data_IF_552002383279
#
_entry.id   IF_552002383279
#
_cell.length_a   1.000
_cell.length_b   1.000
_cell.length_c   1.000
_cell.angle_alpha   90.00
_cell.angle_beta   90.00
_cell.angle_gamma   90.00
#
_symmetry.space_group_name_H-M   'P 1'
#
loop_
_entity.id
_entity.type
_entity.pdbx_description
1 polymer ?
#
# COMPACT_ATOMS: atom_id res chain seq x y z
N UNK A 1 12.18 -65.84 -48.08
CA UNK A 1 13.65 -65.48 -47.89
C UNK A 1 13.91 -65.05 -46.44
N UNK A 2 14.42 -65.77 -45.26
CA UNK A 2 15.28 -65.47 -44.05
C UNK A 2 16.71 -64.78 -44.08
N UNK A 3 17.47 -63.95 -43.07
CA UNK A 3 18.27 -64.48 -42.26
C UNK A 3 17.33 -64.10 -40.91
N UNK A 4 17.61 -65.51 -39.64
CA UNK A 4 19.03 -65.96 -38.92
C UNK A 4 19.82 -64.77 -38.39
N UNK A 5 20.24 -64.34 -37.18
CA UNK A 5 20.44 -65.77 -36.18
C UNK A 5 21.11 -64.54 -35.06
N UNK A 6 21.11 -64.97 -33.80
CA UNK A 6 21.50 -65.73 -32.82
C UNK A 6 21.28 -65.39 -31.50
N UNK A 7 20.66 -66.51 -30.56
CA UNK A 7 20.43 -66.17 -29.09
C UNK A 7 21.96 -66.41 -28.66
N UNK A 8 22.29 -65.94 -27.72
CA UNK A 8 23.19 -66.31 -26.77
C UNK A 8 22.87 -65.72 -25.19
N UNK A 9 22.22 -67.05 -24.65
CA UNK A 9 21.82 -66.90 -23.50
C UNK A 9 23.10 -66.84 -22.58
N UNK A 10 22.89 -66.30 -21.46
CA UNK A 10 24.32 -67.13 -20.28
C UNK A 10 23.99 -66.83 -19.37
N UNK A 11 23.40 -67.61 -18.48
CA UNK A 11 23.26 -67.95 -16.92
C UNK A 11 24.28 -67.83 -16.05
N UNK A 12 24.43 -67.01 -15.13
CA UNK A 12 25.27 -66.76 -14.18
C UNK A 12 24.13 -66.47 -12.97
N UNK A 13 24.20 -67.93 -12.34
CA UNK A 13 23.77 -68.02 -10.97
C UNK A 13 25.17 -67.65 -10.15
N UNK A 14 24.67 -66.67 -9.07
CA UNK A 14 25.64 -66.01 -7.69
C UNK A 14 24.71 -65.81 -6.64
N UNK A 15 24.45 -66.68 -5.66
CA UNK A 15 24.28 -65.99 -4.35
C UNK A 15 25.74 -65.77 -3.86
N UNK A 16 25.31 -64.93 -3.39
CA UNK A 16 26.78 -64.39 -2.26
C UNK A 16 26.04 -63.08 -1.13
N UNK A 17 25.30 -63.44 -0.37
CA UNK A 17 26.09 -62.68 0.95
C UNK A 17 25.98 -61.59 1.12
N UNK A 18 24.80 -60.85 2.19
CA UNK A 18 24.93 -59.84 3.26
C UNK A 18 26.00 -59.29 3.67
N UNK A 19 26.46 -57.88 3.09
CA UNK A 19 27.56 -57.08 4.31
C UNK A 19 27.06 -55.95 4.12
N UNK A 20 26.42 -55.39 5.22
CA UNK A 20 26.28 -53.85 5.74
C UNK A 20 27.53 -53.34 5.89
N UNK A 21 27.90 -52.45 5.14
CA UNK A 21 29.32 -51.42 5.20
C UNK A 21 28.91 -50.03 5.23
N UNK A 22 28.39 -49.50 5.82
CA UNK A 22 28.07 -48.06 6.46
C UNK A 22 29.12 -47.02 6.18
N UNK A 23 29.08 -46.28 4.62
CA UNK A 23 29.99 -45.42 3.79
C UNK A 23 28.69 -44.13 4.31
N UNK A 24 28.64 -42.88 4.70
CA UNK A 24 28.67 -41.51 4.49
C UNK A 24 28.90 -40.80 2.93
N UNK A 25 28.04 -40.78 2.61
CA UNK A 25 28.01 -40.00 1.38
C UNK A 25 27.89 -38.66 1.26
N UNK A 26 29.00 -37.84 1.62
CA UNK A 26 29.26 -36.14 1.40
C UNK A 26 28.12 -35.78 0.16
N UNK A 27 27.30 -35.13 0.79
CA UNK A 27 25.91 -33.94 0.14
C UNK A 27 26.90 -32.83 -0.10
N UNK A 28 26.59 -32.90 -1.45
CA UNK A 28 27.05 -31.42 -2.25
C UNK A 28 26.56 -30.56 -1.85
N UNK A 29 27.47 -29.37 -1.47
CA UNK A 29 27.00 -27.75 -1.21
C UNK A 29 26.17 -27.24 -2.16
N UNK A 30 25.06 -27.25 -2.08
CA UNK A 30 24.18 -26.26 -3.13
C UNK A 30 24.16 -25.25 -2.40
N UNK A 31 25.00 -23.63 -2.55
CA UNK A 31 25.18 -22.42 -2.74
C UNK A 31 23.35 -22.22 -2.43
N UNK A 32 22.95 -21.81 -1.53
CA UNK A 32 21.96 -20.89 -1.74
C UNK A 32 22.97 -19.53 -1.79
N UNK A 33 21.43 -18.48 -2.55
CA UNK A 33 21.89 -17.56 -3.19
C UNK A 33 22.07 -16.50 -1.86
N UNK A 34 22.49 -15.13 -1.59
CA UNK A 34 22.81 -14.84 -0.37
C UNK A 34 21.54 -13.95 -0.36
N UNK A 35 21.08 -14.36 0.53
CA UNK A 35 19.62 -13.46 0.61
C UNK A 35 20.24 -11.79 1.03
N UNK A 36 20.13 -11.07 0.19
CA UNK A 36 20.09 -9.54 -0.17
C UNK A 36 20.02 -9.05 1.26
N UNK A 37 20.94 -8.85 2.53
CA UNK A 37 21.13 -8.53 3.45
C UNK A 37 20.67 -7.02 3.79
N UNK A 38 19.44 -6.82 3.82
CA UNK A 38 19.00 -5.58 3.94
C UNK A 38 19.62 -4.72 4.90
N UNK A 39 20.62 -3.62 4.81
CA UNK A 39 21.30 -2.85 5.66
C UNK A 39 20.42 -2.58 6.98
N UNK A 40 20.69 -3.20 8.01
CA UNK A 40 20.58 -2.99 9.26
C UNK A 40 20.82 -1.55 9.90
N UNK A 41 20.80 -0.45 8.88
CA UNK A 41 20.71 0.94 9.86
C UNK A 41 19.57 1.45 10.45
N UNK A 42 20.28 1.54 11.69
CA UNK A 42 19.41 2.17 12.51
C UNK A 42 17.95 3.30 12.35
N UNK A 43 16.86 3.40 12.30
CA UNK A 43 16.10 4.61 12.32
C UNK A 43 16.49 5.62 12.99
N UNK A 44 16.55 6.83 12.47
CA UNK A 44 16.67 8.43 13.61
C UNK A 44 15.59 7.96 14.92
N UNK A 45 16.23 8.87 15.95
CA UNK A 45 15.94 8.89 17.05
C UNK A 45 14.27 9.36 17.18
N UNK A 46 14.29 10.35 15.77
CA UNK A 46 12.54 11.04 16.03
C UNK A 46 12.17 10.59 14.52
N UNK A 47 11.54 10.29 13.83
CA UNK A 47 10.55 10.40 12.74
C UNK A 47 9.54 11.22 12.75
N UNK A 48 9.08 12.61 11.75
CA UNK A 48 8.43 13.53 11.81
C UNK A 48 7.35 12.79 10.49
N UNK A 49 6.32 12.32 10.39
CA UNK A 49 5.16 11.48 9.75
C UNK A 49 3.79 12.41 9.25
N UNK A 50 3.97 13.36 7.90
CA UNK A 50 2.73 13.80 8.03
C UNK A 50 1.37 13.12 7.07
N UNK A 51 0.57 13.13 7.56
CA UNK A 51 -0.51 12.56 6.58
C UNK A 51 -1.29 13.62 5.64
N UNK A 52 -1.50 13.39 4.51
CA UNK A 52 -2.42 14.63 3.80
C UNK A 52 -3.46 14.14 3.37
N UNK A 53 -4.77 14.72 2.78
CA UNK A 53 -5.76 14.27 2.36
C UNK A 53 -7.33 14.96 2.81
N UNK A 54 -8.32 13.87 3.30
CA UNK A 54 -9.76 14.25 3.41
C UNK A 54 -10.31 13.59 4.79
N UNK A 55 -11.88 13.17 4.35
CA UNK A 55 -12.09 12.14 5.50
C UNK A 55 -11.24 10.99 5.59
N UNK A 56 -10.88 10.49 4.63
CA UNK A 56 -10.29 9.42 4.44
C UNK A 56 -9.05 9.10 5.51
N UNK A 57 -8.66 10.29 5.46
CA UNK A 57 -7.22 10.75 6.24
C UNK A 57 -7.40 10.81 7.33
N UNK A 58 -8.43 12.07 7.79
CA UNK A 58 -8.77 12.16 9.25
C UNK A 58 -8.98 11.11 10.12
N UNK A 59 -10.26 9.88 9.49
CA UNK A 59 -10.52 9.00 9.92
C UNK A 59 -12.17 8.84 10.38
N UNK A 60 -12.85 9.73 9.42
CA UNK A 60 -14.24 10.47 9.66
C UNK A 60 -14.92 8.73 10.36
N UNK A 61 -15.96 9.24 11.18
CA UNK A 61 -16.72 7.98 11.71
C UNK A 61 -16.18 6.97 12.64
N UNK A 62 -14.60 7.31 12.71
CA UNK A 62 -13.97 5.91 13.64
C UNK A 62 -13.31 6.99 14.43
N UNK A 63 -12.61 6.47 15.21
CA UNK A 63 -12.31 6.66 16.49
C UNK A 63 -10.58 7.41 16.09
N UNK A 64 -10.06 8.23 17.35
CA UNK A 64 -9.17 8.92 16.44
C UNK A 64 -7.76 8.04 16.39
N UNK A 65 -7.58 6.70 17.31
CA UNK A 65 -6.88 5.72 16.88
C UNK A 65 -6.34 5.05 15.92
N UNK A 66 -8.40 4.63 15.68
CA UNK A 66 -9.10 3.76 14.42
C UNK A 66 -8.19 4.15 12.98
N UNK A 67 -7.52 5.60 12.71
CA UNK A 67 -7.60 5.74 11.27
C UNK A 67 -6.39 5.45 10.86
N UNK A 68 -6.45 5.20 9.68
CA UNK A 68 -4.61 4.74 8.82
C UNK A 68 -3.63 5.28 9.33
N UNK A 69 -3.54 6.69 9.69
CA UNK A 69 -2.19 7.16 10.19
C UNK A 69 -1.71 7.16 11.13
N UNK A 70 -2.98 6.83 12.62
CA UNK A 70 -2.64 6.34 13.72
C UNK A 70 -2.54 4.83 13.77
N UNK A 71 -2.90 4.01 13.11
CA UNK A 71 -2.39 2.41 12.92
C UNK A 71 -1.19 2.37 12.69
N UNK A 72 -0.86 3.35 11.19
CA UNK A 72 0.47 2.64 10.67
C UNK A 72 1.01 3.52 11.50
N UNK A 73 1.13 4.45 12.88
CA UNK A 73 2.56 5.11 13.63
C UNK A 73 2.56 4.04 14.42
N UNK A 74 1.48 3.89 14.95
CA UNK A 74 1.48 2.29 16.14
C UNK A 74 2.34 1.12 15.58
N UNK A 75 1.70 0.48 14.56
CA UNK A 75 2.62 -0.47 13.83
C UNK A 75 4.17 -0.23 13.34
N UNK A 76 4.08 1.22 13.50
CA UNK A 76 6.20 1.45 12.92
C UNK A 76 6.96 1.71 14.68
N UNK A 77 5.36 1.87 15.84
CA UNK A 77 6.30 2.11 16.75
C UNK A 77 6.50 0.48 17.37
N UNK A 78 6.06 -0.12 16.76
CA UNK A 78 5.44 -1.65 18.04
C UNK A 78 7.18 -2.48 16.88
N UNK A 79 7.32 -1.90 15.71
CA UNK A 79 8.74 -2.73 15.05
C UNK A 79 9.79 -1.71 15.29
N UNK A 80 9.54 -0.60 16.07
CA UNK A 80 10.81 0.39 16.12
C UNK A 80 10.49 1.16 17.64
N UNK A 81 10.73 0.20 18.85
CA UNK A 81 10.61 0.95 20.05
C UNK A 81 11.34 1.95 20.27
N UNK A 82 12.55 2.04 19.94
CA UNK A 82 13.46 3.09 20.44
C UNK A 82 13.73 4.17 19.23
N UNK A 83 12.35 4.27 18.35
CA UNK A 83 11.92 5.65 17.57
C UNK A 83 11.15 6.25 17.83
N UNK A 84 10.74 7.53 18.33
CA UNK A 84 9.31 7.97 18.54
C UNK A 84 9.38 8.65 17.12
N UNK A 85 8.18 8.46 17.00
CA UNK A 85 7.50 8.95 15.84
C UNK A 85 6.47 9.81 16.19
N UNK A 86 6.58 11.38 15.34
CA UNK A 86 5.75 12.26 15.53
C UNK A 86 4.60 12.12 13.90
N UNK A 87 3.22 12.52 14.70
CA UNK A 87 2.42 12.58 13.83
C UNK A 87 1.62 13.86 13.19
N UNK A 88 1.69 14.46 12.65
CA UNK A 88 1.07 15.61 11.79
C UNK A 88 -0.20 14.92 10.95
N UNK A 89 -1.72 15.39 11.08
CA UNK A 89 -2.48 15.27 9.87
C UNK A 89 -2.92 16.36 9.45
N UNK A 90 -2.95 16.78 8.55
CA UNK A 90 -3.53 17.85 7.78
C UNK A 90 -4.83 17.50 6.81
N UNK A 91 -5.80 17.23 6.84
CA UNK A 91 -6.99 16.34 6.88
C UNK A 91 -8.33 16.92 7.23
N UNK A 92 -9.40 17.16 6.59
CA UNK A 92 -10.83 17.28 6.80
C UNK A 92 -11.65 16.73 5.96
N UNK A 93 -12.79 16.16 6.62
CA UNK A 93 -14.14 16.06 5.71
C UNK A 93 -14.06 16.86 4.69
N UNK A 94 -14.96 16.24 3.75
CA UNK A 94 -15.45 16.74 2.42
C UNK A 94 -14.48 17.80 1.29
N UNK A 95 -12.71 18.19 1.99
CA UNK A 95 -12.20 18.42 1.12
C UNK A 95 -11.51 18.15 -0.24
N UNK A 96 -11.83 18.93 -0.95
CA UNK A 96 -11.14 18.95 -2.58
C UNK A 96 -9.68 18.89 -2.18
N UNK A 97 -8.77 18.69 -3.44
CA UNK A 97 -7.34 18.82 -3.86
C UNK A 97 -7.39 20.75 -3.69
N UNK A 98 -8.57 21.66 -4.04
CA UNK A 98 -8.14 22.70 -3.74
C UNK A 98 -7.85 22.99 -2.33
N UNK A 99 -8.54 22.28 -1.55
CA UNK A 99 -9.10 22.51 0.03
C UNK A 99 -7.70 22.43 0.63
N UNK A 100 -7.14 21.10 0.26
CA UNK A 100 -5.99 20.61 0.83
C UNK A 100 -4.68 21.74 0.45
N UNK A 101 -4.75 22.30 -0.64
CA UNK A 101 -3.28 22.88 -1.21
C UNK A 101 -3.70 24.15 -0.14
N UNK A 102 -4.70 24.74 -0.05
CA UNK A 102 -5.06 25.75 1.02
C UNK A 102 -4.16 25.79 2.33
N UNK A 103 -4.93 24.60 2.56
CA UNK A 103 -4.56 23.96 4.16
C UNK A 103 -2.95 24.03 4.69
N UNK A 104 -2.52 23.52 3.36
CA UNK A 104 -0.77 23.02 3.71
C UNK A 104 -0.12 24.85 3.92
N UNK A 105 -0.96 25.71 2.38
CA UNK A 105 0.21 26.97 2.20
C UNK A 105 -0.33 27.91 3.35
N UNK A 106 -1.26 27.78 4.35
CA UNK A 106 -2.06 28.10 5.88
C UNK A 106 -1.31 27.58 6.79
N UNK A 107 -1.08 26.74 6.52
CA UNK A 107 0.11 26.27 7.64
C UNK A 107 1.49 26.66 7.89
N UNK A 108 1.72 27.03 7.00
CA UNK A 108 3.73 27.10 6.63
C UNK A 108 4.31 26.22 7.24
N UNK A 109 4.64 24.71 6.84
CA UNK A 109 5.16 23.84 7.15
C UNK A 109 6.38 24.02 6.74
N UNK A 110 7.33 23.61 7.70
CA UNK A 110 8.57 23.20 8.27
C UNK A 110 8.69 21.86 7.12
N UNK A 111 9.85 21.96 6.05
CA UNK A 111 10.34 21.04 5.07
C UNK A 111 10.95 19.83 5.61
N UNK A 112 10.12 19.19 6.90
CA UNK A 112 11.30 18.24 8.17
C UNK A 112 10.74 17.19 7.90
N UNK A 113 9.78 16.56 7.57
CA UNK A 113 9.09 15.48 7.43
C UNK A 113 10.04 14.40 6.76
N UNK A 114 10.09 13.07 7.59
CA UNK A 114 11.04 11.98 7.14
C UNK A 114 10.02 10.79 6.42
N UNK A 115 8.44 11.20 6.84
CA UNK A 115 7.66 10.41 5.66
C UNK A 115 6.84 11.14 5.19
N UNK A 116 5.74 11.05 4.27
CA UNK A 116 4.40 12.26 3.90
C UNK A 116 3.67 11.21 2.87
N UNK A 117 2.28 10.80 3.28
CA UNK A 117 1.42 9.92 2.80
C UNK A 117 0.61 11.47 2.18
N UNK A 118 -0.27 10.76 1.10
CA UNK A 118 -1.13 11.97 0.37
C UNK A 118 -2.53 10.78 0.10
N UNK A 119 -3.59 11.05 -0.11
CA UNK A 119 -5.21 10.12 -0.01
C UNK A 119 -5.81 11.38 -0.31
N UNK A 120 -6.44 11.64 -1.25
CA UNK A 120 -6.73 13.13 -1.53
C UNK A 120 -7.86 12.66 -2.98
N UNK A 121 -9.45 13.40 -3.42
CA UNK A 121 -9.68 13.49 -4.67
C UNK A 121 -11.11 12.95 -4.70
N UNK A 122 -11.49 11.76 -3.89
CA UNK A 122 -12.80 11.67 -3.65
C UNK A 122 -13.98 12.65 -4.01
N UNK A 123 -13.24 14.02 -3.21
CA UNK A 123 -14.54 14.73 -3.04
C UNK A 123 -14.34 15.59 -4.17
N UNK A 124 -13.60 15.59 -4.85
CA UNK A 124 -13.60 16.50 -6.09
C UNK A 124 -14.72 15.61 -6.91
N UNK A 125 -14.23 14.33 -7.47
CA UNK A 125 -15.52 13.01 -8.05
C UNK A 125 -17.04 13.44 -7.15
N UNK A 126 -16.75 13.22 -6.04
CA UNK A 126 -18.22 13.51 -5.69
C UNK A 126 -19.13 14.99 -5.63
N UNK A 127 -18.38 15.89 -5.54
CA UNK A 127 -18.77 17.05 -5.68
C UNK A 127 -19.39 17.35 -7.27
N UNK A 128 -18.67 16.54 -7.83
CA UNK A 128 -18.84 16.49 -9.45
C UNK A 128 -17.76 17.96 -10.08
N UNK A 129 -17.05 18.06 -9.40
CA UNK A 129 -15.88 19.04 -9.93
C UNK A 129 -15.56 18.39 -11.50
N UNK A 130 -15.35 19.11 -12.65
CA UNK A 130 -14.53 19.24 -13.40
C UNK A 130 -13.36 18.38 -13.36
N UNK A 131 -13.07 16.66 -14.25
CA UNK A 131 -12.03 16.51 -13.78
C UNK A 131 -10.47 17.10 -13.98
N UNK A 132 -10.58 18.16 -14.61
CA UNK A 132 -9.49 18.55 -15.17
C UNK A 132 -8.82 19.59 -13.96
N UNK A 133 -9.82 19.76 -12.79
CA UNK A 133 -9.08 20.66 -12.49
C UNK A 133 -8.19 19.34 -10.75
N UNK A 134 -8.69 18.56 -10.78
CA UNK A 134 -7.75 17.32 -10.55
C UNK A 134 -6.59 16.87 -10.95
N UNK A 135 -6.73 17.10 -12.48
CA UNK A 135 -4.88 17.18 -13.31
C UNK A 135 -4.56 18.03 -13.29
N UNK A 136 -5.17 18.95 -12.82
CA UNK A 136 -3.97 20.40 -12.30
C UNK A 136 -3.51 20.03 -11.05
N UNK A 137 -4.43 20.13 -10.03
CA UNK A 137 -3.94 20.27 -8.64
C UNK A 137 -2.97 18.96 -7.79
N UNK A 138 -3.68 17.97 -8.57
CA UNK A 138 -2.89 16.75 -7.83
C UNK A 138 -1.14 16.69 -8.17
N UNK A 139 -0.66 17.28 -9.42
CA UNK A 139 0.32 17.35 -9.37
C UNK A 139 1.47 18.14 -8.71
N UNK A 140 0.14 19.09 -8.12
CA UNK A 140 0.83 20.08 -7.56
C UNK A 140 0.70 19.96 -5.55
N UNK A 141 -0.20 19.10 -5.29
CA UNK A 141 -0.16 18.56 -4.04
C UNK A 141 0.71 17.70 -3.89
N UNK A 142 1.35 16.64 -5.01
CA UNK A 142 2.13 15.67 -4.86
C UNK A 142 3.74 16.52 -4.96
N UNK A 143 3.94 17.85 -5.32
CA UNK A 143 5.21 18.42 -5.67
C UNK A 143 4.84 19.01 -4.32
N UNK A 144 4.60 19.28 -3.38
CA UNK A 144 4.28 20.07 -2.20
C UNK A 144 4.50 19.07 -0.79
N UNK A 145 4.19 17.58 -1.11
CA UNK A 145 4.21 16.77 -0.52
C UNK A 145 5.98 16.13 -0.46
N UNK A 146 6.32 16.11 -1.72
CA UNK A 146 8.15 15.99 -1.99
C UNK A 146 8.53 16.99 -1.41
N UNK A 147 8.50 18.26 -1.26
CA UNK A 147 9.17 19.48 -0.37
C UNK A 147 8.88 19.32 1.11
N UNK A 148 7.68 18.93 1.50
CA UNK A 148 7.25 18.49 2.78
C UNK A 148 8.57 17.67 3.08
N UNK A 149 8.47 16.12 2.09
CA UNK A 149 9.49 15.28 2.75
C UNK A 149 11.18 15.69 2.28
N UNK A 150 11.22 16.91 2.48
CA UNK A 150 12.98 17.21 2.53
C UNK A 150 13.43 17.20 0.77
N UNK A 151 12.58 17.09 0.17
CA UNK A 151 12.74 16.72 -1.30
C UNK A 151 12.79 15.53 -1.84
N UNK A 152 12.88 14.71 -0.94
CA UNK A 152 13.13 13.10 -1.02
C UNK A 152 11.68 12.63 -1.63
N UNK A 153 11.30 12.56 -2.79
CA UNK A 153 10.22 11.39 -3.21
C UNK A 153 10.12 10.22 -3.34
N UNK A 154 11.22 9.53 -2.52
CA UNK A 154 10.50 7.93 -1.41
C UNK A 154 10.18 7.99 -0.62
N UNK A 155 10.14 9.14 -0.12
CA UNK A 155 9.39 9.81 1.34
C UNK A 155 8.17 10.17 1.74
N UNK A 156 7.29 9.85 -0.09
CA UNK A 156 6.48 10.07 -0.40
C UNK A 156 5.76 9.05 -0.58
N UNK A 157 4.39 8.86 -0.68
CA UNK A 157 3.17 7.60 -0.63
C UNK A 157 2.41 7.92 -0.80
N UNK A 158 1.46 8.39 -2.39
CA UNK A 158 0.12 8.68 -2.88
C UNK A 158 -0.43 7.16 -2.56
N UNK A 159 -1.49 6.86 -1.86
CA UNK A 159 -2.69 6.02 -2.03
C UNK A 159 -3.77 6.52 -2.32
N UNK A 160 -4.63 5.27 -3.15
CA UNK A 160 -5.45 5.60 -3.77
C UNK A 160 -6.56 5.90 -3.75
N UNK A 161 -7.84 6.51 -4.06
CA UNK A 161 -8.97 7.08 -3.27
C UNK A 161 -9.87 5.66 -3.44
N UNK A 162 -10.84 5.47 -2.17
CA UNK A 162 -11.48 4.39 -2.09
C UNK A 162 -12.41 4.30 -2.99
N UNK A 163 -13.49 3.23 -3.55
CA UNK A 163 -14.53 3.07 -4.13
C UNK A 163 -16.03 3.15 -3.52
N UNK A 164 -16.48 4.33 -3.26
CA UNK A 164 -17.50 4.00 -2.11
C UNK A 164 -18.83 3.80 -2.89
N UNK A 165 -18.74 3.39 -4.18
CA UNK A 165 -20.10 2.22 -4.59
C UNK A 165 -20.26 1.29 -4.04
N UNK A 166 -19.09 0.74 -3.43
CA UNK A 166 -19.36 -0.85 -2.70
C UNK A 166 -20.05 -0.08 -1.00
N UNK A 167 -20.43 0.56 -0.79
CA UNK A 167 -20.92 0.94 0.60
C UNK A 167 -22.47 0.97 0.43
N UNK A 168 -23.12 0.97 1.94
CA UNK A 168 -24.66 1.04 1.75
C UNK A 168 -24.90 2.65 1.85
N UNK A 169 -24.16 3.39 1.09
CA UNK A 169 -24.41 4.96 0.84
C UNK A 169 -24.25 4.46 -0.40
N UNK A 170 -23.44 3.99 -1.34
CA UNK A 170 -23.13 4.50 -2.31
C UNK A 170 -24.53 3.29 -2.88
N UNK A 171 -24.72 2.08 -2.61
CA UNK A 171 -26.13 1.76 -3.41
C UNK A 171 -27.08 2.52 -3.29
N UNK A 172 -27.53 2.63 -1.71
CA UNK A 172 -29.08 3.38 -1.34
C UNK A 172 -29.20 4.56 -1.40
N UNK A 173 -28.08 5.64 -1.68
CA UNK A 173 -28.15 7.42 -1.86
C UNK A 173 -28.00 7.32 -2.93
N UNK A 174 -26.94 6.92 -3.54
CA UNK A 174 -26.62 7.06 -4.94
C UNK A 174 -27.74 6.71 -6.27
N UNK A 175 -28.36 5.99 -5.48
CA UNK A 175 -29.71 5.89 -6.86
C UNK A 175 -29.22 5.06 -7.86
N UNK A 176 -27.97 3.86 -8.17
CA UNK A 176 -27.80 3.74 -9.47
C UNK A 176 -26.27 4.16 -9.78
N UNK A 177 -26.06 4.95 -9.11
CA UNK A 177 -24.68 5.82 -10.11
C UNK A 177 -23.87 5.03 -9.84
N UNK A 178 -23.41 3.72 -9.12
CA UNK A 178 -22.84 2.80 -8.29
C UNK A 178 -21.38 2.73 -10.02
N UNK A 179 -22.35 2.12 -11.17
CA UNK A 179 -21.19 1.98 -12.04
C UNK A 179 -20.44 3.49 -12.94
N UNK A 180 -20.73 4.58 -12.76
CA UNK A 180 -20.20 5.55 -13.01
C UNK A 180 -19.20 6.22 -11.74
N UNK A 181 -20.19 5.80 -11.05
CA UNK A 181 -18.75 6.27 -9.34
C UNK A 181 -17.51 5.32 -9.39
N UNK A 182 -17.98 4.39 -9.55
CA UNK A 182 -16.52 3.34 -9.78
C UNK A 182 -15.55 3.87 -11.41
N UNK A 183 -16.62 3.83 -12.02
CA UNK A 183 -15.42 4.60 -13.53
C UNK A 183 -15.01 5.73 -13.37
N UNK A 184 -15.49 6.34 -12.72
CA UNK A 184 -14.94 8.39 -12.46
C UNK A 184 -13.69 7.64 -11.14
N UNK A 185 -14.13 7.04 -10.22
CA UNK A 185 -13.06 6.95 -8.79
C UNK A 185 -11.63 6.07 -9.60
N UNK A 186 -11.88 4.91 -11.02
CA UNK A 186 -10.92 4.77 -11.57
C UNK A 186 -10.26 5.33 -12.28
N UNK A 187 -10.89 6.35 -13.38
CA UNK A 187 -10.51 6.94 -13.99
C UNK A 187 -9.22 8.40 -12.73
N UNK A 188 -9.44 8.68 -11.84
CA UNK A 188 -8.92 9.79 -10.91
C UNK A 188 -7.63 8.83 -10.89
N UNK A 189 -8.08 7.41 -9.97
CA UNK A 189 -6.89 6.61 -9.13
C UNK A 189 -6.11 6.43 -10.38
N UNK A 190 -6.22 5.90 -11.93
CA UNK A 190 -5.43 5.50 -12.80
C UNK A 190 -4.72 7.33 -13.25
N UNK A 191 -4.82 8.22 -13.27
CA UNK A 191 -4.42 9.37 -13.43
C UNK A 191 -3.43 9.69 -12.45
N UNK A 192 -3.44 9.52 -11.46
CA UNK A 192 -2.79 9.53 -9.88
C UNK A 192 -1.61 8.19 -9.96
N UNK A 193 -1.87 7.70 -10.15
CA UNK A 193 -0.81 6.07 -10.48
C UNK A 193 0.06 6.37 -11.31
N UNK A 194 -0.39 7.00 -13.20
CA UNK A 194 0.38 7.06 -13.94
C UNK A 194 1.11 8.50 -13.80
N UNK A 195 1.01 9.31 -13.14
CA UNK A 195 1.31 10.44 -12.64
C UNK A 195 2.16 10.20 -11.52
N UNK A 196 2.12 9.47 -10.73
CA UNK A 196 2.89 9.26 -9.21
C UNK A 196 4.37 7.90 -10.37
N UNK A 197 4.10 6.76 -11.31
CA UNK A 197 4.79 6.15 -11.84
C UNK A 197 5.90 6.89 -12.31
N UNK A 198 5.41 8.47 -13.29
CA UNK A 198 6.36 8.37 -14.34
C UNK A 198 6.86 9.31 -13.88
N UNK A 199 6.80 9.96 -12.14
CA UNK A 199 7.71 10.94 -11.45
C UNK A 199 8.88 10.41 -10.97
N UNK A 200 8.19 8.55 -10.15
CA UNK A 200 9.06 8.13 -9.52
C UNK A 200 8.54 8.33 -7.74
N UNK A 201 7.29 8.61 -8.04
CA UNK A 201 6.32 8.96 -6.55
C UNK A 201 6.01 7.33 -6.52
N UNK A 202 5.87 6.94 -5.02
CA UNK A 202 5.41 5.63 -4.61
C UNK A 202 3.76 5.73 -4.96
N UNK A 203 3.02 4.95 -5.69
CA UNK A 203 1.69 4.84 -5.54
C UNK A 203 1.41 3.44 -4.84
N UNK A 204 0.29 3.44 -4.15
CA UNK A 204 -0.10 2.28 -3.51
C UNK A 204 -2.19 2.14 -3.61
N UNK A 205 -2.35 1.22 -4.54
CA UNK A 205 -3.83 0.87 -4.45
C UNK A 205 -4.49 -0.02 -3.39
N UNK A 206 -5.37 0.85 -2.81
CA UNK A 206 -6.37 0.51 -1.93
C UNK A 206 -7.39 0.18 -2.11
N UNK A 207 -8.08 0.25 -3.69
CA UNK A 207 -9.43 0.55 -4.20
C UNK A 207 -10.06 -1.24 -4.03
N UNK A 208 -9.20 -1.99 -4.10
CA UNK A 208 -9.71 -3.54 -4.39
C UNK A 208 -10.01 -3.71 -2.68
N UNK A 209 -9.45 -2.80 -1.97
CA UNK A 209 -10.54 -3.21 -0.58
C UNK A 209 -11.62 -2.92 -0.09
N UNK A 210 -11.73 -1.67 -0.62
CA UNK A 210 -13.00 -0.89 -0.26
C UNK A 210 -14.37 -1.49 -1.08
N UNK A 211 -13.71 -2.02 -2.23
CA UNK A 211 -14.60 -3.10 -2.97
C UNK A 211 -15.47 -3.74 -2.62
N UNK A 212 -14.91 -4.51 -1.36
CA UNK A 212 -15.05 -5.68 -1.04
C UNK A 212 -16.15 -5.03 0.33
N UNK A 213 -16.86 -3.96 0.41
CA UNK A 213 -17.68 -3.52 1.48
C UNK A 213 -18.86 -3.78 1.45
N UNK A 214 -19.39 -3.96 0.13
CA UNK A 214 -21.00 -4.35 0.42
C UNK A 214 -20.78 -6.39 0.67
N UNK A 215 -19.75 -6.68 0.16
CA UNK A 215 -19.73 -8.74 0.62
C UNK A 215 -19.01 -8.56 1.72
N UNK A 216 -18.59 -7.76 2.82
CA UNK A 216 -18.05 -7.81 3.99
C UNK A 216 -18.29 -6.59 4.83
N UNK A 217 -19.44 -6.04 5.22
CA UNK A 217 -19.79 -5.11 6.09
C UNK A 217 -19.38 -4.31 7.21
N UNK A 218 -18.04 -5.49 7.73
CA UNK A 218 -17.46 -4.62 8.48
C UNK A 218 -16.37 -4.00 8.28
N UNK A 219 -15.93 -3.64 6.91
CA UNK A 219 -14.84 -2.91 6.01
C UNK A 219 -15.46 -1.44 6.04
N UNK A 220 -16.62 -1.25 6.25
CA UNK A 220 -17.56 -0.10 6.16
C UNK A 220 -18.04 0.62 7.59
N UNK A 221 -17.87 1.96 7.93
CA UNK A 221 -18.13 2.43 9.16
C UNK A 221 -19.73 2.38 9.89
N UNK A 222 -19.62 2.89 10.51
CA UNK A 222 -21.03 3.14 11.50
C UNK A 222 -22.21 3.98 10.33
N UNK A 223 -21.11 5.07 9.92
CA UNK A 223 -22.29 5.98 8.98
C UNK A 223 -23.04 5.52 7.47
N UNK A 224 -21.75 4.11 7.11
CA UNK A 224 -22.60 3.05 5.93
C UNK A 224 -21.58 4.03 4.59
N UNK A 225 -20.72 4.96 4.69
CA UNK A 225 -20.19 5.01 3.66
C UNK A 225 -18.05 5.29 4.10
N UNK A 226 -17.71 5.71 5.11
CA UNK A 226 -16.30 5.99 5.03
C UNK A 226 -16.15 4.30 5.44
N UNK A 227 -14.48 4.43 5.38
CA UNK A 227 -13.70 3.01 5.69
C UNK A 227 -13.92 2.66 7.21
N UNK A 228 -13.97 1.49 7.37
CA UNK A 228 -13.78 1.22 9.38
C UNK A 228 -12.71 1.37 9.75
N UNK A 229 -12.45 1.36 10.87
CA UNK A 229 -11.17 1.11 11.31
C UNK A 229 -10.33 -0.59 11.06
N UNK A 230 -11.08 -1.56 10.73
CA UNK A 230 -10.79 -3.08 9.96
C UNK A 230 -10.19 -2.42 8.46
N UNK A 231 -11.05 -1.64 7.93
CA UNK A 231 -10.40 -1.56 6.66
C UNK A 231 -9.42 -0.69 6.65
N UNK A 232 -9.07 0.32 7.44
CA UNK A 232 -8.00 0.93 7.67
C UNK A 232 -6.59 -0.03 8.13
N UNK A 233 -6.97 -1.35 9.24
CA UNK A 233 -6.08 -2.07 9.28
C UNK A 233 -5.52 -2.63 8.35
N UNK A 234 -6.11 -3.47 6.92
CA UNK A 234 -6.45 -3.42 5.77
C UNK A 234 -5.17 -2.89 4.61
N UNK A 235 -5.85 -1.67 4.82
CA UNK A 235 -4.74 -0.67 4.38
C UNK A 235 -3.32 -0.44 4.94
N UNK A 236 -3.25 -0.23 6.55
CA UNK A 236 -1.89 -0.36 6.68
C UNK A 236 -1.23 -1.46 6.19
N UNK A 237 -1.52 -2.64 6.47
CA UNK A 237 -1.00 -3.67 5.92
C UNK A 237 -0.27 -3.82 4.84
N UNK A 238 -0.80 -3.36 3.97
CA UNK A 238 -0.89 -2.94 2.50
C UNK A 238 0.24 -1.72 2.35
N UNK A 239 0.57 -0.83 3.45
CA UNK A 239 1.11 0.25 3.38
C UNK A 239 2.65 0.29 3.68
N UNK A 240 2.71 -0.70 5.14
CA UNK A 240 3.53 -0.31 6.15
C UNK A 240 4.94 -1.38 5.69
N UNK A 241 5.07 -2.20 4.59
CA UNK A 241 5.99 -2.74 4.32
C UNK A 241 6.46 -1.69 3.08
N UNK A 242 6.14 -0.64 2.63
CA UNK A 242 6.62 0.18 1.76
C UNK A 242 7.48 1.21 2.51
N UNK A 243 6.44 1.63 3.52
CA UNK A 243 6.82 2.64 4.52
C UNK A 243 8.01 2.23 5.36
N UNK A 244 8.11 0.91 5.58
CA UNK A 244 9.20 0.67 6.14
C UNK A 244 11.05 0.35 5.42
N UNK A 245 10.76 -0.08 4.06
CA UNK A 245 11.92 0.56 3.16
C UNK A 245 11.90 1.88 2.59
N UNK A 246 11.01 2.92 2.59
CA UNK A 246 11.10 4.64 2.61
C UNK A 246 11.77 4.91 3.61
N UNK A 247 11.63 4.49 5.13
CA UNK A 247 12.26 5.14 6.47
C UNK A 247 13.84 4.74 6.32
N UNK A 248 14.09 3.71 5.65
CA UNK A 248 15.26 3.23 5.50
C UNK A 248 16.56 3.68 4.42
N UNK A 249 16.14 4.17 3.29
CA UNK A 249 16.69 4.85 2.36
C UNK A 249 16.84 6.24 2.48
#
# INVERSE_FOLDING_TARGET
MKPHFKQIVTVILAIFLLSCSSEETALEDTAIPPATQVPNTPLPAIINYLALGDSYTIGQSVCETCRYPEQLKSSLKAIYPETNFSLKIIAKTGWTTSNLISAINSENLDSNYDLVTLLIGVNNQYQGRDFSIYEKEFPELVNKAITLAKGNKKKVIVISIPDYAYTPFGTNQMQGEGARISAEISQYNTFAQNYCVNNGVLFISITDITQKGLDNPNLVAGDGLHPSAAAYTLFVDRILPKVKIALKD
#
